data_IF_101082287278
#
_entry.id   IF_101082287278
#
_cell.length_a   1.000
_cell.length_b   1.000
_cell.length_c   1.000
_cell.angle_alpha   90.00
_cell.angle_beta   90.00
_cell.angle_gamma   90.00
#
_symmetry.space_group_name_H-M   'P 1'
#
loop_
_entity.id
_entity.type
_entity.pdbx_description
1 polymer ?
#
# COMPACT_ATOMS: atom_id res chain seq x y z
N UNK A 1 18.66 -0.60 -14.18
CA UNK A 1 17.55 0.35 -13.82
C UNK A 1 16.17 0.17 -13.38
N UNK A 2 16.54 0.50 -12.10
CA UNK A 2 15.58 0.47 -11.13
C UNK A 2 14.18 1.16 -11.73
N UNK A 3 12.88 1.15 -12.37
CA UNK A 3 11.92 2.00 -13.28
C UNK A 3 11.22 2.52 -12.13
N UNK A 4 11.60 3.37 -11.98
CA UNK A 4 11.33 4.84 -11.01
C UNK A 4 9.91 5.01 -11.49
N UNK A 5 9.27 4.82 -12.17
CA UNK A 5 7.89 5.42 -12.73
C UNK A 5 7.19 3.71 -12.32
N UNK A 6 7.23 3.09 -11.82
CA UNK A 6 5.90 1.54 -11.48
C UNK A 6 6.14 2.33 -10.23
N UNK A 7 6.88 2.13 -8.93
CA UNK A 7 6.94 2.76 -7.36
C UNK A 7 5.81 3.49 -7.37
N UNK A 8 6.24 4.87 -7.85
CA UNK A 8 5.02 6.13 -7.67
C UNK A 8 3.76 5.53 -8.27
N UNK A 9 3.77 4.88 -8.86
CA UNK A 9 2.26 4.30 -9.49
C UNK A 9 1.74 3.61 -8.21
N UNK A 10 1.93 2.32 -7.41
CA UNK A 10 1.21 1.84 -6.90
C UNK A 10 1.35 2.85 -5.43
N UNK A 11 2.09 3.59 -4.81
CA UNK A 11 1.87 4.31 -4.25
C UNK A 11 0.55 5.36 -4.03
N UNK A 12 0.64 6.11 -5.20
CA UNK A 12 -0.36 6.28 -6.11
C UNK A 12 -2.00 6.02 -6.39
N UNK A 13 -1.72 4.83 -6.49
CA UNK A 13 -3.22 4.48 -6.44
C UNK A 13 -3.74 3.79 -4.72
N UNK A 14 -2.33 3.54 -3.61
CA UNK A 14 -3.16 3.12 -2.86
C UNK A 14 -3.57 4.42 -2.12
N UNK A 15 -3.01 5.93 -2.30
CA UNK A 15 -3.75 7.07 -1.52
C UNK A 15 -4.86 7.42 -2.23
N UNK A 16 -5.16 7.54 -3.99
CA UNK A 16 -6.32 7.38 -4.10
C UNK A 16 -7.50 6.32 -3.81
N UNK A 17 -7.27 5.26 -3.83
CA UNK A 17 -8.22 4.18 -2.91
C UNK A 17 -8.53 4.33 -1.24
N UNK A 18 -7.51 5.04 -0.59
CA UNK A 18 -7.76 5.43 0.67
C UNK A 18 -8.44 6.66 0.40
N UNK A 19 -8.71 7.52 -0.46
CA UNK A 19 -9.05 8.65 -0.80
C UNK A 19 -10.85 8.54 -0.91
N UNK A 20 -10.50 7.39 -1.68
CA UNK A 20 -12.07 7.28 -2.12
C UNK A 20 -12.86 6.54 -0.80
N UNK A 21 -12.02 5.68 -0.14
CA UNK A 21 -12.92 4.72 0.89
C UNK A 21 -13.52 5.53 1.93
N UNK A 22 -12.71 6.62 2.75
CA UNK A 22 -13.29 7.63 3.84
C UNK A 22 -14.37 8.26 3.60
N UNK A 23 -15.41 9.14 2.12
CA UNK A 23 -16.65 9.58 1.99
C UNK A 23 -17.20 8.09 1.15
N UNK A 24 -16.89 6.81 0.90
CA UNK A 24 -17.63 5.85 0.63
C UNK A 24 -17.78 5.04 1.89
N UNK A 25 -17.18 4.79 3.22
CA UNK A 25 -17.69 4.43 4.41
C UNK A 25 -18.54 5.19 5.35
N UNK A 26 -18.52 6.82 5.41
CA UNK A 26 -19.01 7.82 5.50
C UNK A 26 -20.75 7.83 4.86
N UNK A 27 -20.73 7.71 3.83
CA UNK A 27 -21.77 6.94 3.22
C UNK A 27 -22.53 6.09 3.30
N UNK A 28 -21.94 5.06 3.61
CA UNK A 28 -22.46 3.80 3.85
C UNK A 28 -23.33 4.25 5.22
N UNK A 29 -22.79 4.55 5.96
CA UNK A 29 -22.91 4.86 7.39
C UNK A 29 -24.19 5.70 7.44
N UNK A 30 -24.46 6.64 6.67
CA UNK A 30 -25.54 7.56 6.75
C UNK A 30 -26.81 6.80 6.19
N UNK A 31 -26.61 5.72 5.28
CA UNK A 31 -27.44 5.21 4.17
C UNK A 31 -28.35 3.90 5.27
N UNK A 32 -26.90 3.75 6.84
CA UNK A 32 -27.87 2.42 7.46
C UNK A 32 -28.18 3.59 8.13
N UNK A 33 -28.11 4.58 8.39
CA UNK A 33 -28.55 5.27 9.62
C UNK A 33 -30.07 5.68 9.50
N UNK A 34 -30.11 6.23 7.47
CA UNK A 34 -31.20 6.78 7.27
C UNK A 34 -32.23 5.37 7.25
N UNK A 35 -32.07 4.40 6.93
CA UNK A 35 -32.82 2.86 6.71
C UNK A 35 -32.92 2.52 8.13
N UNK A 36 -32.78 2.81 9.45
CA UNK A 36 -33.06 2.84 10.64
C UNK A 36 -33.69 3.82 11.05
N UNK A 37 -33.78 5.12 10.37
CA UNK A 37 -35.03 6.12 10.99
C UNK A 37 -36.25 5.51 10.19
N UNK A 38 -36.18 5.14 8.66
CA UNK A 38 -36.80 4.66 8.37
C UNK A 38 -38.66 3.99 8.95
N UNK A 39 -37.56 3.08 9.29
CA UNK A 39 -37.81 1.60 10.58
C UNK A 39 -38.54 2.39 11.08
N UNK A 40 -37.75 3.64 12.14
CA UNK A 40 -38.90 4.00 13.43
C UNK A 40 -39.69 4.70 13.19
N UNK A 41 -40.36 5.32 11.40
CA UNK A 41 -41.20 6.20 11.28
C UNK A 41 -42.37 5.46 11.66
N UNK A 42 -43.64 5.76 12.20
CA UNK A 42 -44.92 4.46 12.24
C UNK A 42 -45.75 5.06 11.02
N UNK A 43 -45.40 5.87 10.40
CA UNK A 43 -46.24 6.25 8.83
C UNK A 43 -44.87 5.37 7.47
N UNK A 44 -43.91 5.36 7.57
CA UNK A 44 -43.05 4.63 6.65
C UNK A 44 -43.74 3.30 6.15
N UNK A 45 -43.98 3.14 4.48
CA UNK A 45 -44.25 2.13 3.97
C UNK A 45 -42.94 1.02 4.00
N UNK A 46 -43.04 0.10 4.17
CA UNK A 46 -42.75 -1.34 4.42
C UNK A 46 -41.54 -1.26 3.37
N UNK A 47 -42.41 -1.11 2.43
CA UNK A 47 -41.27 -1.11 0.97
C UNK A 47 -40.27 0.18 1.24
N UNK A 48 -40.64 1.52 1.76
CA UNK A 48 -39.22 2.62 1.79
C UNK A 48 -38.80 2.01 2.60
N UNK A 49 -38.47 0.88 3.58
CA UNK A 49 -37.84 0.69 4.43
C UNK A 49 -36.99 -0.51 3.62
N UNK A 50 -37.74 -1.01 3.36
CA UNK A 50 -36.64 -2.27 2.12
C UNK A 50 -36.08 -1.54 0.84
N UNK A 51 -36.24 -0.73 0.43
CA UNK A 51 -35.36 0.35 -0.76
C UNK A 51 -33.97 0.82 0.57
N UNK A 52 -34.75 1.42 1.46
CA UNK A 52 -33.10 1.79 1.88
C UNK A 52 -32.14 0.94 2.23
N UNK A 53 -32.65 0.13 3.17
CA UNK A 53 -31.92 -1.66 3.42
C UNK A 53 -31.28 -1.77 2.02
N UNK A 54 -31.65 -2.07 1.50
CA UNK A 54 -31.13 -2.54 -0.22
C UNK A 54 -29.41 -1.26 -0.72
N UNK A 55 -30.71 -0.44 -0.74
CA UNK A 55 -29.62 0.58 -0.30
C UNK A 55 -28.03 1.18 0.29
N UNK A 56 -28.09 0.45 1.39
CA UNK A 56 -27.06 0.58 2.44
C UNK A 56 -26.55 -0.67 2.07
N UNK A 57 -26.95 -1.64 1.27
CA UNK A 57 -26.56 -3.20 1.04
C UNK A 57 -25.49 -3.20 0.12
N UNK A 58 -26.20 -2.34 -0.97
CA UNK A 58 -25.43 -1.76 -2.09
C UNK A 58 -24.04 -1.50 -1.96
N UNK A 59 -24.05 0.01 -1.18
CA UNK A 59 -23.06 0.57 -0.55
C UNK A 59 -21.87 0.05 0.41
N UNK A 60 -22.38 -1.03 0.89
CA UNK A 60 -21.84 -1.89 1.79
C UNK A 60 -20.94 -2.68 0.83
N UNK A 61 -21.72 -3.20 -0.42
CA UNK A 61 -20.41 -3.99 -1.47
C UNK A 61 -19.85 -3.27 -1.83
N UNK A 62 -19.62 -1.63 -2.15
CA UNK A 62 -18.65 -0.67 -3.26
C UNK A 62 -17.69 -0.39 -1.96
N UNK A 63 -18.23 -0.40 -0.63
CA UNK A 63 -17.08 -0.80 0.77
C UNK A 63 -15.98 -1.63 0.47
N UNK A 64 -16.73 -2.87 0.55
CA UNK A 64 -16.07 -3.93 0.52
C UNK A 64 -15.03 -4.07 -0.95
N UNK A 65 -15.21 -3.94 -1.63
CA UNK A 65 -14.75 -3.88 -3.21
C UNK A 65 -13.43 -2.56 -3.13
N UNK A 66 -13.43 -1.72 -2.14
CA UNK A 66 -12.67 -0.41 -2.46
C UNK A 66 -11.88 -1.34 -1.29
N UNK A 67 -11.89 -1.61 -0.12
CA UNK A 67 -11.05 -2.00 0.84
C UNK A 67 -9.95 -3.47 -0.22
N UNK A 68 -10.37 -4.61 -0.41
CA UNK A 68 -10.50 -5.46 -1.04
C UNK A 68 -9.05 -5.15 -1.63
N UNK A 69 -9.33 -4.23 -3.03
CA UNK A 69 -8.24 -3.78 -3.98
C UNK A 69 -7.61 -3.15 -2.80
N UNK A 70 -8.08 -2.48 -2.50
CA UNK A 70 -6.90 -1.59 -1.20
C UNK A 70 -5.54 -2.41 -0.85
N UNK A 71 -6.30 -3.52 0.07
CA UNK A 71 -5.40 -4.78 0.45
C UNK A 71 -4.26 -5.60 -0.37
N UNK A 72 -5.15 -5.66 -1.29
CA UNK A 72 -3.76 -6.22 -2.60
C UNK A 72 -3.05 -5.40 -2.81
N UNK A 73 -3.54 -4.23 -3.07
CA UNK A 73 -2.01 -3.25 -3.68
C UNK A 73 -1.04 -2.63 -2.53
N UNK A 74 -1.55 -2.57 -1.31
CA UNK A 74 -0.48 -2.64 0.53
C UNK A 74 0.32 -3.59 0.05
N UNK A 75 -0.30 -5.18 0.15
CA UNK A 75 0.85 -6.65 0.39
C UNK A 75 1.60 -5.89 -0.69
N UNK A 76 1.18 -5.69 -2.42
CA UNK A 76 1.91 -5.72 -3.01
C UNK A 76 3.29 -4.34 -3.02
N UNK A 77 3.09 -2.62 -2.30
CA UNK A 77 4.07 -2.14 -2.29
C UNK A 77 4.80 -2.56 -1.31
N UNK A 78 4.48 -3.47 0.15
CA UNK A 78 5.22 -4.00 1.36
C UNK A 78 6.47 -4.72 0.79
N UNK A 79 5.70 -5.89 -0.63
CA UNK A 79 6.50 -7.04 -1.01
C UNK A 79 7.56 -6.05 -1.88
N UNK A 80 7.73 -4.95 -2.58
CA UNK A 80 8.39 -4.47 -3.13
C UNK A 80 9.37 -3.58 -2.03
N UNK A 81 9.07 -2.89 -1.21
CA UNK A 81 9.59 -2.05 -0.29
C UNK A 81 10.63 -2.97 0.36
N UNK A 82 10.03 -4.41 0.93
CA UNK A 82 11.19 -5.62 0.94
C UNK A 82 12.36 -5.87 0.27
N UNK A 83 12.01 -5.87 -0.94
CA UNK A 83 12.69 -6.17 -2.08
C UNK A 83 14.22 -5.18 -2.37
N UNK A 84 13.77 -4.05 -2.07
CA UNK A 84 14.18 -2.76 -2.16
C UNK A 84 15.52 -2.98 -0.86
N UNK A 85 14.90 -2.69 0.40
CA UNK A 85 15.56 -3.19 1.60
C UNK A 85 16.91 -4.68 1.35
N UNK A 86 16.56 -5.43 0.92
CA UNK A 86 17.44 -6.17 0.70
C UNK A 86 18.08 -6.55 -0.27
N UNK A 87 18.07 -5.43 -1.41
CA UNK A 87 19.08 -5.36 -2.25
C UNK A 87 20.10 -4.14 -1.50
N UNK A 88 19.57 -3.21 -1.19
CA UNK A 88 20.85 -2.00 -0.60
C UNK A 88 21.63 -2.59 -0.06
N UNK A 89 20.98 -3.78 1.46
CA UNK A 89 21.91 -4.23 2.43
C UNK A 89 22.88 -5.12 1.12
N UNK A 90 22.72 -5.90 0.34
CA UNK A 90 23.25 -6.82 -0.70
C UNK A 90 24.53 -5.74 -1.23
N UNK A 91 23.96 -4.44 -1.46
CA UNK A 91 25.28 -3.43 -2.11
C UNK A 91 25.70 -2.91 -1.17
N UNK A 92 25.44 -2.56 -0.03
CA UNK A 92 26.23 -2.10 1.44
C UNK A 92 27.30 -3.11 1.64
N UNK A 93 27.11 -4.32 1.70
CA UNK A 93 27.78 -6.08 1.96
C UNK A 93 29.48 -5.76 0.68
N UNK A 94 28.79 -5.93 -0.50
CA UNK A 94 29.16 -5.29 -1.48
C UNK A 94 30.44 -4.04 -1.69
N UNK A 95 30.14 -3.37 -1.34
CA UNK A 95 30.73 -2.03 -1.54
C UNK A 95 31.60 -1.93 -0.01
N UNK A 96 31.56 -2.37 1.38
CA UNK A 96 32.58 -3.23 2.05
C UNK A 96 33.66 -4.08 1.93
N UNK A 97 33.12 -5.21 1.02
CA UNK A 97 33.78 -6.49 0.61
C UNK A 97 34.90 -5.91 -0.83
N UNK A 98 34.75 -4.67 -1.65
CA UNK A 98 35.32 -3.97 -2.07
C UNK A 98 36.14 -2.80 -1.66
N UNK A 99 36.18 -2.31 -0.60
CA UNK A 99 37.06 -1.80 0.14
C UNK A 99 38.19 -2.10 0.64
N UNK A 100 37.65 -3.30 1.68
CA UNK A 100 38.83 -4.57 2.12
C UNK A 100 39.42 -5.12 1.02
N UNK A 101 39.30 -5.28 -0.10
CA UNK A 101 39.88 -5.93 -1.62
C UNK A 101 41.33 -4.64 -1.80
N UNK A 102 40.40 -3.19 -1.99
CA UNK A 102 41.55 -2.50 -2.23
C UNK A 102 42.32 -2.13 -1.21
N UNK A 103 42.00 -1.82 -0.20
CA UNK A 103 43.19 -1.73 1.04
C UNK A 103 44.31 -2.85 1.32
N UNK A 104 43.90 -4.05 0.91
CA UNK A 104 44.61 -5.38 0.48
C UNK A 104 45.64 -5.30 -0.41
N UNK A 105 45.04 -4.83 -1.46
CA UNK A 105 45.56 -4.77 -2.60
C UNK A 105 46.68 -3.39 -2.67
N UNK A 106 46.87 -2.09 -2.00
CA UNK A 106 47.38 -1.48 -1.61
C UNK A 106 48.81 -1.82 -0.94
N UNK A 107 48.12 -2.33 0.31
CA UNK A 107 49.43 -2.53 1.38
C UNK A 107 50.64 -3.67 0.29
N UNK A 108 50.06 -4.52 -0.87
CA UNK A 108 51.12 -5.49 -1.16
C UNK A 108 51.47 -4.69 -1.89
N UNK A 109 51.03 -3.58 -2.57
CA UNK A 109 51.98 -3.06 -3.70
C UNK A 109 52.73 -1.97 -3.07
N UNK A 110 52.45 -1.54 -1.91
CA UNK A 110 53.52 -0.64 -0.97
C UNK A 110 54.65 -1.73 -0.48
N UNK A 111 54.91 -2.98 -0.58
CA UNK A 111 55.43 -4.18 0.41
C UNK A 111 56.54 -4.56 -0.83
N UNK A 112 55.87 -4.64 -2.24
CA UNK A 112 56.58 -4.93 -3.34
C UNK A 112 57.37 -3.67 -3.90
N UNK A 113 57.39 -2.40 -3.57
CA UNK A 113 58.24 -1.18 -3.81
C UNK A 113 59.57 -1.04 -2.73
N UNK A 114 59.81 -1.67 -1.56
CA UNK A 114 60.42 -1.98 -0.63
C UNK A 114 61.91 -3.09 -1.36
N UNK A 115 61.05 -3.84 -2.07
CA UNK A 115 61.85 -5.20 -2.11
C UNK A 115 62.65 -5.22 -3.76
N UNK A 116 62.58 -3.70 -4.21
CA UNK A 116 63.59 -3.38 -5.06
C UNK A 116 64.54 -2.15 -5.24
#
# INVERSE_FOLDING_TARGET
MIDNNREDCLLTEICKLNDILTPLVSSYRLSVGAAEEFNKIALAHRKDVEDAIDRADDLGHMVDEVRKKLKKYMKRYFTELDYKLKYMDELLEKAAMREKLESKLNKLSEEKKEDI
#
